data_IF_497458562283
#
_entry.id   IF_497458562283
#
_cell.length_a   1.000
_cell.length_b   1.000
_cell.length_c   1.000
_cell.angle_alpha   90.00
_cell.angle_beta   90.00
_cell.angle_gamma   90.00
#
_symmetry.space_group_name_H-M   'P 1'
#
loop_
_entity.id
_entity.type
_entity.pdbx_description
1 polymer ?
#
# COMPACT_ATOMS: atom_id res chain seq x y z
N UNK A 1 -19.70 2.34 0.51
CA UNK A 1 -19.39 0.70 1.95
C UNK A 1 -20.24 0.61 2.79
N UNK A 2 -20.69 0.02 3.17
CA UNK A 2 -21.50 -0.46 4.11
C UNK A 2 -21.88 -0.47 5.47
N UNK A 3 -22.55 0.27 5.93
CA UNK A 3 -22.35 0.30 7.78
C UNK A 3 -21.81 -0.48 8.47
N UNK A 4 -22.14 -1.68 8.35
CA UNK A 4 -21.29 -3.17 8.93
C UNK A 4 -19.67 -3.25 8.41
N UNK A 5 -19.66 -3.36 7.05
CA UNK A 5 -18.04 -3.07 6.77
C UNK A 5 -17.14 -2.08 7.23
N UNK A 6 -17.40 -0.82 7.50
CA UNK A 6 -17.17 0.37 8.29
C UNK A 6 -16.98 0.15 9.77
N UNK A 7 -17.48 -0.58 10.12
CA UNK A 7 -17.83 -0.72 11.76
C UNK A 7 -16.55 -1.80 11.89
N UNK A 8 -16.93 -3.07 11.25
CA UNK A 8 -15.49 -3.69 11.19
C UNK A 8 -14.15 -3.21 10.89
N UNK A 9 -13.48 -2.32 9.64
CA UNK A 9 -12.65 -1.58 9.32
C UNK A 9 -12.39 -0.76 10.64
N UNK A 10 -13.20 -0.58 11.60
CA UNK A 10 -12.65 0.19 12.39
C UNK A 10 -12.59 -0.34 13.70
N UNK A 11 -12.98 -1.42 13.93
CA UNK A 11 -12.46 -2.34 14.88
C UNK A 11 -11.17 -2.77 14.80
N UNK A 12 -11.31 -3.39 13.31
CA UNK A 12 -9.31 -4.09 13.02
C UNK A 12 -8.55 -2.66 13.09
N UNK A 13 -8.79 -1.43 12.61
CA UNK A 13 -8.01 -0.54 13.07
C UNK A 13 -7.36 -0.25 14.98
N UNK A 14 -8.80 -0.13 15.54
CA UNK A 14 -8.29 0.06 16.77
C UNK A 14 -7.87 -1.35 17.50
N UNK A 15 -8.02 -2.23 17.07
CA UNK A 15 -7.24 -3.40 17.57
C UNK A 15 -5.35 -3.62 17.27
N UNK A 16 -5.35 -2.96 15.71
CA UNK A 16 -3.97 -3.07 15.32
C UNK A 16 -3.09 -2.05 16.11
N UNK A 17 -3.71 -0.87 16.45
CA UNK A 17 -3.34 0.35 17.28
C UNK A 17 -2.96 -0.45 18.86
N UNK A 18 -3.75 -1.22 18.84
CA UNK A 18 -3.91 -2.13 20.70
C UNK A 18 -2.29 -2.95 20.29
N UNK A 19 -1.98 -3.33 19.14
CA UNK A 19 -0.74 -4.38 19.04
C UNK A 19 0.33 -3.55 19.50
N UNK A 20 0.17 -2.37 18.32
CA UNK A 20 1.33 -1.21 17.94
C UNK A 20 1.83 -1.04 19.33
N UNK A 21 0.87 -0.60 20.04
CA UNK A 21 1.10 -0.03 21.71
C UNK A 21 2.06 -1.04 22.31
N UNK A 22 1.23 -2.69 21.96
CA UNK A 22 1.78 -3.70 23.00
C UNK A 22 3.70 -3.87 22.33
N UNK A 23 3.52 -3.85 21.19
CA UNK A 23 5.23 -4.46 20.59
C UNK A 23 5.83 -2.96 21.12
N UNK A 24 5.33 -1.63 21.43
CA UNK A 24 5.88 -0.56 21.59
C UNK A 24 6.73 -0.92 22.83
N UNK A 25 5.99 -1.68 23.75
CA UNK A 25 6.15 -1.86 25.67
C UNK A 25 7.40 -3.14 25.08
N UNK A 26 7.16 -3.74 24.42
CA UNK A 26 7.77 -5.88 23.97
C UNK A 26 9.02 -4.68 23.92
N UNK A 27 9.52 -3.87 22.62
CA UNK A 27 10.41 -3.18 22.59
C UNK A 27 10.98 -2.80 23.21
N UNK A 28 10.75 -1.97 24.08
CA UNK A 28 11.35 -1.04 25.55
C UNK A 28 11.79 -2.32 26.32
N UNK A 29 11.22 -3.50 26.68
CA UNK A 29 12.01 -4.41 27.61
C UNK A 29 13.06 -5.31 26.77
N UNK A 30 12.95 -5.23 25.23
CA UNK A 30 14.15 -6.29 24.76
C UNK A 30 15.63 -6.45 24.79
N UNK A 31 16.33 -7.60 24.89
CA UNK A 31 17.87 -6.91 24.56
C UNK A 31 17.98 -6.54 22.71
N UNK A 32 18.94 -6.11 22.17
CA UNK A 32 19.65 -5.38 20.79
C UNK A 32 19.12 -6.89 20.19
N UNK A 33 19.54 -7.89 20.20
CA UNK A 33 19.24 -8.72 19.15
C UNK A 33 17.71 -8.84 18.50
N UNK A 34 17.01 -9.09 19.46
CA UNK A 34 15.58 -9.24 19.78
C UNK A 34 14.68 -7.81 19.41
N UNK A 35 15.18 -6.41 19.90
CA UNK A 35 14.50 -5.22 19.59
C UNK A 35 14.42 -5.07 18.01
N UNK A 36 15.57 -5.51 17.09
CA UNK A 36 15.78 -5.47 15.36
C UNK A 36 14.10 -5.85 14.75
N UNK A 37 13.90 -7.21 15.28
CA UNK A 37 12.72 -7.66 14.76
C UNK A 37 11.76 -7.47 15.05
N UNK A 38 11.45 -6.80 16.55
CA UNK A 38 10.21 -6.20 16.87
C UNK A 38 9.97 -5.06 16.84
N UNK A 39 11.05 -4.34 15.96
CA UNK A 39 11.01 -3.23 15.74
C UNK A 39 10.45 -2.91 14.05
N UNK A 40 11.17 -4.19 12.89
CA UNK A 40 10.41 -4.52 11.78
C UNK A 40 8.80 -4.76 11.97
N UNK A 41 8.24 -5.65 13.18
CA UNK A 41 6.56 -5.96 13.47
C UNK A 41 6.32 -4.66 13.87
N UNK A 42 6.70 -4.00 14.41
CA UNK A 42 5.74 -2.66 14.86
C UNK A 42 5.34 -1.58 13.19
N UNK A 43 7.20 -1.85 12.60
CA UNK A 43 6.71 -1.23 10.75
C UNK A 43 6.07 -1.51 10.11
N UNK A 44 5.29 -3.05 10.68
CA UNK A 44 4.29 -3.83 9.98
C UNK A 44 3.23 -3.49 10.16
N UNK A 45 2.62 -3.54 11.94
CA UNK A 45 1.90 -3.28 12.23
C UNK A 45 1.12 -1.48 11.84
N UNK A 46 1.93 -0.74 11.06
CA UNK A 46 2.06 0.61 11.14
C UNK A 46 1.35 0.54 9.61
N UNK A 47 1.77 -0.02 8.73
CA UNK A 47 1.41 -0.46 7.16
C UNK A 47 -0.19 -0.86 7.24
N UNK A 48 -0.16 -1.95 8.34
CA UNK A 48 -2.12 -2.80 8.48
C UNK A 48 -2.49 -1.47 8.63
N UNK A 49 -2.35 -0.77 9.91
CA UNK A 49 -3.44 0.19 10.20
C UNK A 49 -3.65 1.17 9.12
N UNK A 50 -2.58 1.75 8.44
CA UNK A 50 -2.59 2.59 7.22
C UNK A 50 -3.63 2.33 5.88
N UNK A 51 -3.88 0.66 5.95
CA UNK A 51 -4.20 0.20 4.98
C UNK A 51 -5.69 -0.11 5.35
N UNK A 52 -5.93 -0.05 6.29
CA UNK A 52 -7.37 0.07 6.77
C UNK A 52 -7.48 1.57 7.08
N UNK A 53 -7.20 2.53 7.62
CA UNK A 53 -7.42 3.67 7.74
C UNK A 53 -7.48 4.57 6.64
N UNK A 54 -6.58 4.22 5.23
CA UNK A 54 -7.02 4.96 4.07
C UNK A 54 -8.42 3.72 3.05
N UNK A 55 -9.29 3.00 3.66
CA UNK A 55 -10.04 2.29 3.38
C UNK A 55 -11.48 3.72 3.73
N UNK A 56 -11.32 4.50 4.84
CA UNK A 56 -12.50 5.16 5.92
C UNK A 56 -12.00 6.41 5.99
N UNK A 57 -11.14 7.09 5.52
CA UNK A 57 -10.35 8.23 5.47
C UNK A 57 -9.73 8.54 4.42
N UNK A 58 -10.26 9.80 3.58
CA UNK A 58 -9.82 10.03 2.25
C UNK A 58 -9.42 11.41 2.97
N UNK A 59 -7.64 11.65 2.95
CA UNK A 59 -6.78 12.53 2.98
C UNK A 59 -5.58 12.27 2.44
N UNK A 60 -4.53 13.47 2.22
CA UNK A 60 -3.21 13.30 1.68
C UNK A 60 -2.44 12.51 2.89
N UNK A 61 -1.37 12.01 2.37
CA UNK A 61 -0.47 11.09 3.24
C UNK A 61 0.27 12.06 4.23
N UNK A 62 0.38 13.29 4.25
CA UNK A 62 1.13 14.19 4.63
C UNK A 62 0.66 13.96 6.29
N UNK A 63 -1.07 13.97 6.39
CA UNK A 63 -1.52 13.55 7.93
C UNK A 63 -1.70 12.15 8.36
N UNK A 64 -1.05 11.36 7.85
CA UNK A 64 -1.45 10.17 8.34
C UNK A 64 -0.04 9.91 9.40
N UNK A 65 0.87 10.66 10.01
CA UNK A 65 1.67 10.62 11.19
C UNK A 65 0.87 10.89 12.07
N UNK A 66 0.35 12.36 11.75
CA UNK A 66 -0.30 12.95 13.03
C UNK A 66 -1.80 12.28 13.44
N UNK A 67 -2.48 11.76 12.84
CA UNK A 67 -3.72 10.63 12.89
C UNK A 67 -3.28 9.70 13.66
N UNK A 68 -2.19 9.07 13.01
CA UNK A 68 -1.59 7.59 13.91
C UNK A 68 -1.01 8.08 15.29
N UNK A 69 -0.43 9.10 15.39
CA UNK A 69 0.19 9.83 16.59
C UNK A 69 -1.29 10.14 17.64
N UNK A 70 -2.53 11.02 16.55
CA UNK A 70 -3.37 11.32 17.75
C UNK A 70 -4.34 9.43 18.19
N UNK A 71 -4.68 8.68 16.96
CA UNK A 71 -5.03 7.35 17.65
C UNK A 71 -4.37 6.48 18.74
N UNK A 72 -3.20 6.48 18.34
CA UNK A 72 -2.52 5.85 19.48
C UNK A 72 -2.23 7.01 21.19
N UNK A 73 -2.39 8.06 20.79
CA UNK A 73 -2.04 9.12 21.90
C UNK A 73 -3.68 8.92 23.08
N UNK A 74 -4.97 8.49 22.06
CA UNK A 74 -6.24 8.33 22.54
C UNK A 74 -6.08 6.85 23.74
N UNK A 75 -4.81 6.31 23.09
CA UNK A 75 -5.43 4.62 23.44
C UNK A 75 -4.16 4.48 24.95
N UNK A 76 -2.94 5.18 25.50
CA UNK A 76 -2.44 5.03 25.77
C UNK A 76 -2.83 5.40 27.09
N UNK A 77 -2.11 5.01 28.29
CA UNK A 77 -2.76 5.24 29.62
C UNK A 77 -1.58 6.73 30.23
N UNK A 78 -1.98 7.19 31.08
CA UNK A 78 -1.37 8.01 31.19
C UNK A 78 0.06 8.86 31.33
N UNK A 79 0.44 9.59 31.31
CA UNK A 79 1.72 9.79 30.74
C UNK A 79 3.09 9.43 31.97
N UNK A 80 2.44 9.52 33.19
CA UNK A 80 2.69 8.49 34.47
C UNK A 80 3.36 7.35 34.51
N UNK A 81 2.23 6.73 34.12
CA UNK A 81 2.61 5.30 33.20
C UNK A 81 3.76 4.91 32.17
N UNK A 82 3.44 6.14 30.97
CA UNK A 82 4.47 5.71 30.03
C UNK A 82 6.07 6.18 30.76
N UNK A 83 6.01 7.12 31.79
CA UNK A 83 7.39 7.01 32.01
C UNK A 83 8.23 6.16 32.51
N UNK A 84 7.31 5.18 33.03
CA UNK A 84 8.06 3.87 33.67
C UNK A 84 8.49 2.55 32.34
N UNK A 85 8.20 3.47 31.14
CA UNK A 85 8.55 2.56 29.79
C UNK A 85 9.65 2.77 29.09
N UNK A 86 10.97 3.36 30.04
CA UNK A 86 11.66 3.81 28.83
C UNK A 86 11.90 4.84 27.79
N UNK A 87 12.50 4.23 26.95
CA UNK A 87 12.43 4.95 25.50
C UNK A 87 11.24 4.63 24.70
N UNK A 88 10.55 4.36 25.22
CA UNK A 88 9.02 3.49 24.39
C UNK A 88 8.35 5.37 23.66
N UNK A 89 8.53 6.05 24.10
CA UNK A 89 7.73 7.27 22.97
C UNK A 89 8.64 7.50 21.55
N UNK A 90 9.87 7.20 22.20
CA UNK A 90 10.65 7.43 20.86
C UNK A 90 10.93 6.15 19.95
N UNK A 91 10.89 4.98 20.45
CA UNK A 91 10.74 3.96 19.89
C UNK A 91 9.30 3.70 19.20
N UNK A 92 8.09 3.86 19.61
CA UNK A 92 6.99 4.04 18.62
C UNK A 92 7.20 5.04 18.03
N UNK A 93 7.42 6.10 18.04
CA UNK A 93 7.82 7.30 17.05
C UNK A 93 8.63 6.85 15.51
N UNK A 94 9.55 6.10 15.84
CA UNK A 94 10.11 5.36 15.19
C UNK A 94 9.63 4.61 14.16
N UNK A 95 8.89 3.70 14.85
CA UNK A 95 7.94 2.54 14.07
C UNK A 95 6.74 3.18 13.64
N UNK A 96 6.45 3.90 13.70
CA UNK A 96 5.46 5.07 13.31
C UNK A 96 6.19 5.72 11.96
N UNK A 97 6.80 6.48 12.00
CA UNK A 97 7.47 7.30 10.43
C UNK A 97 8.28 6.64 9.82
N UNK A 98 9.08 5.04 10.37
CA UNK A 98 9.81 4.22 9.58
C UNK A 98 8.42 3.64 8.38
N UNK A 99 7.19 3.09 9.31
CA UNK A 99 6.11 2.24 8.79
C UNK A 99 5.61 3.07 7.62
N UNK A 100 5.47 4.55 7.65
CA UNK A 100 4.62 5.60 7.08
C UNK A 100 6.00 5.77 5.79
N UNK A 101 7.19 5.82 6.09
CA UNK A 101 7.61 5.78 4.94
C UNK A 101 7.81 4.40 3.70
N UNK A 102 7.76 3.01 4.54
CA UNK A 102 7.61 1.86 4.13
C UNK A 102 6.52 1.70 2.85
N UNK A 103 4.86 2.05 3.72
CA UNK A 103 4.06 2.34 3.12
C UNK A 103 3.57 3.58 1.86
N UNK A 104 4.58 4.08 2.47
CA UNK A 104 3.99 5.69 1.09
C UNK A 104 5.25 5.32 0.13
N UNK A 105 6.49 5.47 0.44
CA UNK A 105 7.56 4.88 -0.47
C UNK A 105 7.81 3.29 -1.34
N UNK A 106 6.55 2.11 -1.13
CA UNK A 106 6.25 1.72 -1.93
C UNK A 106 7.39 0.14 -1.52
N UNK A 107 8.16 0.13 -0.19
CA UNK A 107 9.39 -0.68 0.43
C UNK A 107 8.49 -1.89 0.66
N UNK A 108 8.49 -3.41 -0.13
CA UNK A 108 7.96 -4.27 0.60
C UNK A 108 9.04 -4.79 1.74
N UNK A 109 8.07 -4.65 2.99
CA UNK A 109 8.98 -5.89 4.34
C UNK A 109 9.10 -7.43 3.75
N UNK A 110 9.30 -7.86 4.11
CA UNK A 110 9.66 -9.14 3.51
C UNK A 110 8.89 -9.90 4.63
N UNK A 111 8.30 -10.47 3.66
CA UNK A 111 7.08 -11.60 4.69
C UNK A 111 7.43 -12.74 5.14
N UNK A 112 7.75 -12.81 5.88
CA UNK A 112 7.96 -14.06 6.23
C UNK A 112 7.03 -14.60 6.64
N UNK A 113 6.76 -15.99 6.34
CA UNK A 113 5.12 -16.71 6.66
C UNK A 113 5.39 -16.69 8.14
N UNK A 114 3.73 -17.48 8.60
CA UNK A 114 3.34 -17.42 10.16
C UNK A 114 3.01 -16.43 10.60
N UNK A 115 1.27 -15.92 10.98
CA UNK A 115 0.80 -16.34 12.04
C UNK A 115 -0.56 -16.66 11.95
N UNK A 116 -0.92 -17.53 11.26
CA UNK A 116 -2.24 -18.38 11.47
C UNK A 116 -2.80 -17.96 12.74
N UNK A 117 -4.09 -17.82 13.56
CA UNK A 117 -4.67 -17.31 14.32
C UNK A 117 -4.98 -18.97 15.26
N UNK A 118 -4.79 -18.64 16.04
CA UNK A 118 -5.18 -19.88 17.15
C UNK A 118 -6.20 -19.92 17.57
N UNK A 119 -7.73 -20.14 16.68
CA UNK A 119 -9.00 -20.64 17.16
C UNK A 119 -9.44 -21.96 16.26
N UNK A 120 -9.56 -22.98 17.56
CA UNK A 120 -9.59 -24.32 16.82
C UNK A 120 -11.29 -24.53 16.37
N UNK A 121 -11.02 -25.69 15.32
CA UNK A 121 -11.53 -26.46 15.18
C UNK A 121 -11.38 -28.29 14.51
N UNK A 122 -10.49 -29.12 14.97
CA UNK A 122 -10.61 -30.24 14.89
C UNK A 122 -11.20 -30.49 14.10
N UNK A 123 -10.96 -31.06 12.39
CA UNK A 123 -11.20 -32.82 12.28
C UNK A 123 -10.27 -33.44 11.41
N UNK A 124 -9.49 -34.20 11.74
CA UNK A 124 -8.63 -35.73 11.18
C UNK A 124 -9.84 -35.97 10.22
N UNK A 125 -8.97 -36.60 9.50
CA UNK A 125 -7.70 -37.38 8.60
C UNK A 125 -7.93 -37.21 6.56
N UNK A 126 -6.87 -38.41 6.39
CA UNK A 126 -6.20 -37.31 4.96
C UNK A 126 -5.93 -38.00 3.70
N UNK A 127 -4.99 -38.06 3.12
CA UNK A 127 -4.44 -38.96 1.87
C UNK A 127 -4.60 -37.79 0.53
N UNK A 128 -3.74 -37.58 -0.38
CA UNK A 128 -2.86 -37.57 -1.43
C UNK A 128 -3.76 -37.01 -2.90
N UNK A 129 -3.17 -35.95 -2.94
CA UNK A 129 -2.53 -36.57 -4.23
C UNK A 129 -1.42 -34.91 -4.45
N UNK A 130 -0.49 -35.16 -5.08
CA UNK A 130 0.76 -34.31 -6.12
C UNK A 130 0.33 -33.37 -6.25
N UNK A 131 0.53 -32.05 -6.35
CA UNK A 131 1.55 -30.95 -7.45
C UNK A 131 2.35 -30.47 -6.60
N UNK A 132 3.65 -30.48 -8.04
CA UNK A 132 4.88 -29.69 -7.67
C UNK A 132 4.49 -28.75 -7.58
N UNK A 133 5.59 -28.44 -6.50
CA UNK A 133 6.07 -27.13 -6.04
C UNK A 133 7.49 -26.50 -6.70
N UNK A 134 7.29 -26.37 -7.74
CA UNK A 134 9.32 -25.39 -8.05
C UNK A 134 8.60 -24.28 -7.96
N UNK A 135 9.70 -23.72 -6.83
CA UNK A 135 10.50 -23.22 -7.01
C UNK A 135 9.77 -21.31 -7.26
N UNK A 136 10.25 -20.38 -5.30
CA UNK A 136 10.09 -19.44 -5.08
C UNK A 136 11.61 -19.34 -4.57
N UNK A 137 12.24 -18.33 -4.88
CA UNK A 137 12.37 -16.68 -4.69
C UNK A 137 13.54 -15.91 -5.14
N UNK A 138 13.16 -14.47 -5.07
CA UNK A 138 14.16 -13.66 -5.52
C UNK A 138 15.09 -13.34 -6.72
N UNK A 139 15.17 -11.93 -7.05
CA UNK A 139 16.09 -11.47 -7.86
C UNK A 139 15.90 -9.71 -7.97
N UNK A 140 15.97 -8.30 -7.04
CA UNK A 140 16.37 -7.33 -7.72
C UNK A 140 16.56 -6.77 -9.07
N UNK A 141 16.08 -7.72 -10.14
CA UNK A 141 16.52 -7.36 -11.39
C UNK A 141 15.44 -7.36 -11.88
N UNK A 142 15.71 -6.01 -12.48
CA UNK A 142 14.83 -5.42 -13.87
C UNK A 142 14.46 -6.51 -15.09
N UNK A 143 13.58 -6.83 -15.17
CA UNK A 143 13.22 -7.89 -15.72
C UNK A 143 14.07 -8.05 -16.86
N UNK A 144 14.47 -8.72 -17.26
CA UNK A 144 15.56 -9.24 -18.60
C UNK A 144 14.29 -10.14 -19.88
N UNK A 145 14.27 -9.12 -20.79
CA UNK A 145 13.54 -8.78 -21.92
C UNK A 145 12.63 -10.13 -22.49
N UNK A 146 13.29 -11.52 -21.65
CA UNK A 146 12.82 -12.32 -22.27
C UNK A 146 11.84 -13.01 -21.15
N UNK A 147 11.33 -12.69 -20.37
CA UNK A 147 10.59 -13.03 -19.43
C UNK A 147 9.03 -12.02 -19.33
N UNK A 148 9.00 -11.06 -20.23
CA UNK A 148 8.20 -9.84 -20.20
C UNK A 148 7.15 -10.30 -20.85
N UNK A 149 5.99 -9.74 -20.11
CA UNK A 149 4.58 -9.91 -20.54
C UNK A 149 4.14 -9.07 -21.97
N UNK A 150 3.53 -9.70 -22.87
CA UNK A 150 3.11 -8.64 -23.80
C UNK A 150 2.99 -7.23 -23.39
N UNK A 151 2.34 -6.91 -22.17
CA UNK A 151 2.40 -5.65 -22.19
C UNK A 151 3.68 -4.85 -21.29
N UNK A 152 4.40 -5.62 -20.81
CA UNK A 152 5.89 -5.02 -20.60
C UNK A 152 6.68 -4.99 -21.49
N UNK A 153 6.72 -5.81 -22.47
CA UNK A 153 7.37 -5.44 -23.98
C UNK A 153 6.90 -4.10 -24.62
N UNK A 154 5.99 -4.12 -24.45
CA UNK A 154 5.10 -2.73 -25.40
C UNK A 154 5.37 -1.78 -24.09
N UNK A 155 5.18 -1.70 -23.13
CA UNK A 155 5.78 -0.41 -22.08
C UNK A 155 7.08 -0.39 -22.41
N UNK A 156 8.39 -1.03 -22.42
CA UNK A 156 9.61 -1.06 -22.66
C UNK A 156 9.85 -0.36 -24.01
N UNK A 157 9.34 -0.43 -25.09
CA UNK A 157 9.71 0.02 -26.25
C UNK A 157 8.97 1.54 -26.10
N UNK A 158 7.75 1.96 -25.52
CA UNK A 158 7.19 3.07 -25.25
C UNK A 158 7.97 4.00 -24.60
N UNK A 159 8.73 3.68 -23.42
CA UNK A 159 9.43 4.07 -22.15
C UNK A 159 10.79 3.89 -21.82
N UNK A 160 11.53 3.34 -22.86
CA UNK A 160 12.90 2.78 -22.93
C UNK A 160 13.88 3.28 -21.73
N UNK A 161 13.98 4.48 -21.52
CA UNK A 161 14.14 4.96 -20.82
C UNK A 161 13.91 5.50 -18.92
N UNK A 162 12.72 4.53 -18.83
CA UNK A 162 12.02 4.81 -17.58
C UNK A 162 12.02 3.56 -16.76
N UNK A 163 12.23 3.72 -15.90
CA UNK A 163 12.42 2.76 -14.50
C UNK A 163 10.83 2.23 -14.51
N UNK A 164 10.78 0.51 -14.89
CA UNK A 164 9.35 0.12 -15.18
C UNK A 164 9.28 -1.17 -14.35
N UNK A 165 8.53 -0.61 -12.52
CA UNK A 165 8.50 -1.48 -11.61
C UNK A 165 7.31 -2.42 -12.08
N UNK A 166 7.43 -3.76 -11.56
CA UNK A 166 6.48 -4.51 -11.85
C UNK A 166 6.10 -5.14 -10.32
N UNK A 167 4.89 -5.09 -9.99
CA UNK A 167 3.99 -5.74 -8.78
C UNK A 167 4.50 -5.09 -7.60
N UNK A 168 4.73 -3.97 -7.34
CA UNK A 168 5.01 -3.23 -6.41
C UNK A 168 4.22 -2.82 -6.00
N UNK A 169 3.93 -3.08 -4.70
CA UNK A 169 3.28 -2.35 -3.30
C UNK A 169 3.41 -0.87 -3.44
N UNK A 170 2.44 -0.15 -3.63
CA UNK A 170 1.91 1.59 -3.56
C UNK A 170 0.93 1.86 -2.76
N UNK A 171 1.53 2.27 -0.99
CA UNK A 171 0.35 2.79 -0.39
C UNK A 171 -0.82 1.73 -0.02
N UNK A 172 -0.37 0.21 -0.40
CA UNK A 172 -0.96 -0.65 0.11
C UNK A 172 -2.32 -1.26 -1.32
N UNK A 173 -1.61 -0.86 -2.35
CA UNK A 173 -2.22 -1.25 -3.28
C UNK A 173 -1.12 -1.63 -4.58
N UNK A 174 -1.19 -2.48 -5.06
CA UNK A 174 -0.35 -3.40 -6.11
C UNK A 174 -1.01 -3.08 -7.55
N UNK A 175 0.11 -2.27 -8.61
CA UNK A 175 0.02 -1.92 -9.72
C UNK A 175 0.95 -3.41 -10.62
N UNK A 176 0.21 -4.03 -12.10
CA UNK A 176 0.82 -4.36 -12.42
C UNK A 176 2.05 -4.16 -12.83
N UNK A 177 2.13 -3.08 -14.17
CA UNK A 177 3.13 -1.74 -14.35
C UNK A 177 3.08 -0.54 -13.24
N UNK A 178 3.97 0.02 -12.89
CA UNK A 178 4.14 1.00 -12.26
C UNK A 178 5.28 2.30 -12.90
N UNK A 179 5.32 3.40 -13.77
CA UNK A 179 6.30 4.10 -13.90
C UNK A 179 6.51 5.58 -13.08
N UNK A 180 7.41 5.37 -12.17
CA UNK A 180 7.36 6.15 -11.41
C UNK A 180 7.37 7.79 -11.64
N UNK A 181 8.60 7.82 -12.90
CA UNK A 181 8.59 9.28 -13.63
C UNK A 181 7.65 9.76 -14.58
N UNK A 182 6.36 8.67 -15.11
CA UNK A 182 5.62 9.52 -15.67
C UNK A 182 4.14 9.55 -14.58
N UNK A 183 4.28 8.94 -13.41
CA UNK A 183 3.12 8.88 -12.60
C UNK A 183 2.43 8.23 -12.95
N UNK A 184 2.75 6.91 -14.21
CA UNK A 184 1.72 5.73 -14.70
C UNK A 184 1.57 4.51 -13.97
N UNK A 185 0.51 4.23 -13.47
CA UNK A 185 -0.06 2.90 -13.56
C UNK A 185 -0.37 2.34 -14.64
N UNK A 186 -0.26 0.88 -15.07
CA UNK A 186 -1.08 0.37 -16.42
C UNK A 186 -0.89 -1.30 -15.78
N UNK A 187 -2.29 -1.54 -16.42
CA UNK A 187 -2.46 -2.68 -16.15
C UNK A 187 -3.48 -3.22 -17.12
N UNK A 188 -3.68 -4.27 -17.41
CA UNK A 188 -4.45 -5.61 -17.92
C UNK A 188 -5.70 -5.19 -17.55
N UNK A 189 -6.83 -4.97 -18.11
CA UNK A 189 -8.27 -4.59 -17.87
C UNK A 189 -8.94 -6.42 -17.81
N UNK A 190 -8.38 -6.93 -16.97
CA UNK A 190 -9.27 -8.28 -16.61
C UNK A 190 -10.50 -7.59 -15.57
N UNK A 191 -11.71 -9.02 -15.64
CA UNK A 191 -12.30 -8.38 -15.12
C UNK A 191 -13.06 -9.36 -13.80
N UNK A 192 -11.82 -9.14 -12.97
CA UNK A 192 -11.61 -10.07 -11.76
C UNK A 192 -10.94 -8.36 -10.55
N UNK A 193 -12.07 -8.36 -9.44
CA UNK A 193 -11.93 -7.46 -8.26
C UNK A 193 -12.22 -6.32 -8.42
N UNK A 194 -13.83 -5.91 -7.90
CA UNK A 194 -14.00 -4.52 -8.17
C UNK A 194 -13.83 -3.82 -6.68
N UNK A 195 -12.84 -4.35 -5.38
CA UNK A 195 -12.96 -4.14 -4.50
C UNK A 195 -11.21 -3.03 -4.68
N UNK A 196 -10.57 -4.06 -5.12
CA UNK A 196 -9.35 -3.49 -5.29
C UNK A 196 -9.42 -2.42 -6.54
N UNK A 197 -9.84 -2.00 -7.24
CA UNK A 197 -10.29 -1.54 -8.37
C UNK A 197 -10.53 0.02 -7.44
N UNK A 198 -12.10 0.56 -6.31
CA UNK A 198 -11.89 1.60 -5.87
C UNK A 198 -10.41 1.99 -5.25
N UNK A 199 -9.96 0.71 -4.74
CA UNK A 199 -8.53 1.64 -3.83
C UNK A 199 -7.89 2.08 -5.01
N UNK A 200 -7.97 1.42 -5.85
CA UNK A 200 -6.42 1.77 -6.88
C UNK A 200 -7.04 3.18 -7.28
N UNK A 201 -7.90 3.15 -7.89
CA UNK A 201 -8.33 4.84 -8.48
C UNK A 201 -8.21 5.79 -7.14
N UNK A 202 -8.77 5.64 -6.04
CA UNK A 202 -8.23 6.82 -5.16
C UNK A 202 -6.89 6.76 -4.63
N UNK A 203 -5.80 5.60 -4.48
CA UNK A 203 -4.82 6.01 -4.44
C UNK A 203 -4.00 6.63 -5.56
N UNK A 204 -4.52 6.33 -6.92
CA UNK A 204 -4.13 6.93 -7.81
C UNK A 204 -4.43 8.68 -8.02
N UNK A 205 -5.99 8.81 -7.50
CA UNK A 205 -6.12 10.01 -7.70
C UNK A 205 -5.21 10.75 -6.42
N UNK A 206 -5.48 10.47 -5.38
CA UNK A 206 -4.57 10.84 -4.20
C UNK A 206 -3.11 10.89 -4.52
N UNK A 207 -2.84 10.37 -4.77
CA UNK A 207 -0.94 10.15 -5.40
C UNK A 207 -0.65 11.36 -6.64
N UNK A 208 -1.67 11.43 -7.24
CA UNK A 208 -1.85 12.35 -8.75
C UNK A 208 -1.06 10.82 -9.72
N UNK A 209 -1.39 10.00 -9.93
CA UNK A 209 -1.34 9.12 -10.55
C UNK A 209 -2.16 8.65 -11.51
N UNK A 210 -1.65 8.51 -13.01
CA UNK A 210 -2.71 8.23 -13.78
C UNK A 210 -2.87 6.47 -13.96
N UNK A 211 -3.81 6.00 -13.57
CA UNK A 211 -4.12 4.55 -14.08
C UNK A 211 -4.62 3.95 -15.47
N UNK A 212 -4.07 3.02 -16.03
CA UNK A 212 -4.52 2.76 -17.49
C UNK A 212 -4.52 1.51 -17.74
N UNK A 213 -5.53 1.86 -17.86
CA UNK A 213 -6.35 0.01 -18.35
C UNK A 213 -6.02 -0.74 -20.17
N UNK A 214 -5.38 -1.73 -19.86
CA UNK A 214 -5.35 -2.09 -21.28
C UNK A 214 -5.96 -3.71 -21.47
N UNK A 215 -7.19 -3.64 -22.69
CA UNK A 215 -7.16 -5.02 -22.97
C UNK A 215 -6.03 -5.68 -23.26
N UNK A 216 -6.68 -7.45 -22.82
CA UNK A 216 -5.44 -8.32 -23.18
C UNK A 216 -4.87 -8.53 -24.39
N UNK A 217 -5.87 -8.50 -25.54
CA UNK A 217 -5.73 -8.46 -26.92
C UNK A 217 -5.19 -7.17 -27.67
N UNK A 218 -4.73 -6.16 -26.71
CA UNK A 218 -4.05 -5.09 -27.33
C UNK A 218 -2.21 -5.22 -26.70
N UNK A 219 -2.50 -5.59 -25.60
CA UNK A 219 -1.37 -5.84 -24.87
C UNK A 219 -0.02 -6.02 -25.60
N UNK A 220 -0.17 -6.60 -26.54
CA UNK A 220 1.50 -6.90 -27.46
C UNK A 220 1.58 -5.58 -28.28
N UNK A 221 0.82 -4.98 -28.73
CA UNK A 221 0.55 -4.25 -29.67
C UNK A 221 1.10 -2.29 -29.14
N UNK A 222 2.05 -2.47 -29.45
CA UNK A 222 2.47 -1.43 -28.64
C UNK A 222 1.99 0.10 -29.04
N UNK A 223 1.62 0.35 -30.39
CA UNK A 223 1.29 1.44 -30.81
C UNK A 223 -0.84 1.94 -30.26
N UNK A 224 -1.35 0.56 -29.74
CA UNK A 224 -2.30 0.44 -29.21
C UNK A 224 -2.75 0.73 -27.97
N UNK A 225 -1.19 0.13 -27.31
CA UNK A 225 -0.83 0.73 -26.08
C UNK A 225 -0.67 1.97 -25.82
N UNK A 226 0.09 2.37 -26.65
CA UNK A 226 0.43 4.09 -26.63
C UNK A 226 -0.81 4.72 -26.74
N UNK A 227 -1.97 4.34 -27.69
CA UNK A 227 -3.23 4.91 -28.41
C UNK A 227 -3.99 5.17 -26.33
N UNK A 228 -3.84 4.05 -25.64
CA UNK A 228 -5.03 4.07 -25.16
C UNK A 228 -4.15 4.81 -23.62
N UNK A 229 -3.48 4.48 -23.63
CA UNK A 229 -2.02 5.30 -22.53
C UNK A 229 -2.84 7.07 -22.87
N UNK A 230 -1.97 7.62 -24.02
CA UNK A 230 -2.61 8.70 -24.18
C UNK A 230 -4.06 9.28 -24.49
N UNK A 231 -5.39 8.40 -24.66
CA UNK A 231 -6.62 8.80 -24.75
C UNK A 231 -7.52 8.57 -22.91
N UNK A 232 -7.00 8.02 -21.91
CA UNK A 232 -6.82 7.67 -20.54
C UNK A 232 -6.01 8.96 -19.56
N UNK A 233 -5.21 9.00 -19.93
CA UNK A 233 -3.88 10.09 -19.43
C UNK A 233 -4.59 11.74 -19.72
N UNK A 234 -5.12 11.95 -20.87
CA UNK A 234 -5.89 13.14 -21.06
C UNK A 234 -6.94 13.12 -20.01
N UNK A 235 -7.90 12.16 -19.80
CA UNK A 235 -9.02 12.21 -19.48
C UNK A 235 -8.87 12.54 -17.83
N UNK A 236 -7.95 11.82 -17.56
CA UNK A 236 -7.64 11.94 -15.78
C UNK A 236 -6.67 13.36 -15.28
N UNK A 237 -6.06 14.29 -16.10
CA UNK A 237 -5.75 15.11 -15.56
C UNK A 237 -7.02 16.48 -15.46
N UNK A 238 -6.99 16.45 -14.05
CA UNK A 238 -8.20 17.65 -13.60
C UNK A 238 -7.73 19.17 -14.24
N UNK A 239 -8.82 19.42 -15.18
CA UNK A 239 -8.78 20.79 -15.51
C UNK A 239 -8.50 21.83 -14.31
N UNK A 240 -7.14 22.33 -14.95
CA UNK A 240 -7.38 23.71 -13.53
C UNK A 240 -8.92 24.09 -13.63
N UNK A 241 -9.93 24.45 -12.80
CA UNK A 241 -10.63 25.26 -12.78
C UNK A 241 -10.15 26.32 -12.96
N UNK A 242 -10.49 27.40 -14.12
CA UNK A 242 -10.64 28.72 -14.43
C UNK A 242 -10.86 29.58 -13.12
N UNK A 243 -10.39 30.24 -12.64
CA UNK A 243 -11.27 31.35 -11.29
C UNK A 243 -11.43 32.13 -12.14
N UNK A 244 -12.60 32.26 -12.43
CA UNK A 244 -13.39 33.49 -13.23
C UNK A 244 -13.18 34.53 -12.54
N UNK A 245 -12.67 36.00 -12.74
CA UNK A 245 -12.29 37.09 -12.17
C UNK A 245 -13.61 37.92 -11.97
N UNK A 246 -14.56 37.38 -10.92
CA UNK A 246 -15.79 38.73 -11.21
C UNK A 246 -14.70 40.27 -10.85
N UNK A 247 -14.72 40.99 -11.90
CA UNK A 247 -14.80 42.06 -11.79
C UNK A 247 -15.85 42.85 -11.20
N UNK A 248 -15.52 43.66 -9.78
CA UNK A 248 -16.41 44.26 -9.23
C UNK A 248 -16.17 45.85 -9.90
N UNK A 249 -17.58 46.31 -9.94
CA UNK A 249 -17.98 47.48 -10.92
C UNK A 249 -18.86 48.47 -9.93
N UNK A 250 -18.03 49.46 -9.28
CA UNK A 250 -18.67 50.85 -8.38
C UNK A 250 -17.36 51.66 -8.14
N UNK A 251 -17.81 52.58 -8.74
CA UNK A 251 -18.79 53.67 -7.78
C UNK A 251 -20.22 54.25 -8.82
#
# INVERSE_FOLDING_TARGET
MDRDTRKQIERALLEQIDQLIECGIEVSELETDKRELAIKRGQELVCRILSLLTQIFFGPSDYYETILKQLVGQRLPSTQVLDSFGDFSNLLNEMIVAGIAHYTGGQQLDYGEEWTDQSQVVRMNPVNEEVKAEQIYNSEKTPTEETLSPLGRSLRILFPHSQILTNKPFQGTVFEYFLPDQRLAVELNLPVRRESDRRKLLVCAQSGIGLVRINPEDAGHHKQVQREIRRQTRVTRPSKISVGTRRGSAP
#
